data_IF_226869503059
#
_entry.id   IF_226869503059
#
_cell.length_a   1.000
_cell.length_b   1.000
_cell.length_c   1.000
_cell.angle_alpha   90.00
_cell.angle_beta   90.00
_cell.angle_gamma   90.00
#
_symmetry.space_group_name_H-M   'P 1'
#
loop_
_entity.id
_entity.type
_entity.pdbx_description
1 polymer ?
#
# COMPACT_ATOMS: atom_id res chain seq x y z
N UNK A 1 53.81 9.86 -22.02
CA UNK A 1 53.02 11.26 -21.65
C UNK A 1 51.74 10.90 -21.43
N UNK A 2 51.14 11.14 -20.28
CA UNK A 2 49.68 12.00 -20.18
C UNK A 2 50.07 12.49 -18.73
N UNK A 3 49.71 14.04 -18.69
CA UNK A 3 49.74 15.13 -17.48
C UNK A 3 48.52 14.48 -16.77
N UNK A 4 48.95 14.55 -15.21
CA UNK A 4 47.79 14.76 -14.44
C UNK A 4 47.81 16.16 -13.88
N UNK A 5 46.91 17.31 -14.37
CA UNK A 5 46.45 18.42 -13.82
C UNK A 5 46.27 18.53 -12.07
N UNK A 6 46.75 19.81 -12.10
CA UNK A 6 47.02 19.82 -10.54
C UNK A 6 45.42 20.15 -9.72
N UNK A 7 44.96 20.13 -9.07
CA UNK A 7 43.90 21.17 -8.33
C UNK A 7 44.31 21.54 -7.05
N UNK A 8 44.46 23.05 -6.87
CA UNK A 8 44.89 24.05 -6.12
C UNK A 8 43.66 24.09 -5.26
N UNK A 9 44.19 23.99 -3.66
CA UNK A 9 43.16 24.45 -2.60
C UNK A 9 43.65 25.83 -2.63
N UNK A 10 42.17 26.55 -2.52
CA UNK A 10 42.18 27.97 -2.17
C UNK A 10 41.55 28.19 -0.84
N UNK A 11 42.70 28.12 0.05
CA UNK A 11 41.83 28.86 1.55
C UNK A 11 41.53 30.20 1.63
N UNK A 12 40.63 30.54 1.87
CA UNK A 12 39.63 31.56 2.48
C UNK A 12 40.27 32.12 4.19
N UNK A 13 40.89 32.83 3.99
CA UNK A 13 40.94 33.41 5.10
C UNK A 13 39.74 34.82 5.33
N UNK A 14 39.10 34.56 6.35
CA UNK A 14 38.42 35.64 6.55
C UNK A 14 38.25 36.14 8.12
N UNK A 15 39.11 37.60 7.64
CA UNK A 15 39.64 38.94 8.68
C UNK A 15 38.48 38.98 9.74
N UNK A 16 38.35 39.22 10.46
CA UNK A 16 37.61 39.40 12.02
C UNK A 16 37.93 41.34 12.50
N UNK A 17 36.85 41.88 11.32
CA UNK A 17 36.45 43.23 12.28
C UNK A 17 35.43 43.29 13.03
N UNK A 18 35.73 44.13 13.99
CA UNK A 18 34.70 44.13 15.36
C UNK A 18 34.26 45.32 15.20
N UNK A 19 32.72 44.81 15.40
CA UNK A 19 31.51 46.00 14.81
C UNK A 19 31.04 46.59 16.59
N UNK A 20 31.62 47.85 16.75
CA UNK A 20 31.19 48.29 17.86
C UNK A 20 29.40 48.29 17.91
N UNK A 21 29.38 47.83 19.29
CA UNK A 21 27.37 47.97 19.75
C UNK A 21 27.39 49.60 20.02
N UNK A 22 26.61 49.63 19.09
CA UNK A 22 25.65 50.93 19.95
C UNK A 22 24.22 50.54 20.34
N UNK A 23 24.21 51.10 21.31
CA UNK A 23 22.97 50.98 22.09
C UNK A 23 22.05 51.91 21.62
N UNK A 24 21.02 51.06 20.90
CA UNK A 24 19.98 51.75 20.60
C UNK A 24 18.63 51.38 21.18
N UNK A 25 17.60 51.79 21.63
CA UNK A 25 16.60 51.63 22.70
C UNK A 25 15.45 50.69 22.66
N UNK A 26 15.49 49.98 23.58
CA UNK A 26 14.38 48.45 23.84
C UNK A 26 12.96 48.32 22.92
N UNK A 27 12.41 49.41 22.58
CA UNK A 27 10.93 49.61 22.42
C UNK A 27 9.97 49.27 21.17
N UNK A 28 11.41 49.39 20.24
CA UNK A 28 10.52 49.00 18.99
C UNK A 28 11.07 47.63 18.09
N UNK A 29 11.55 46.98 19.20
CA UNK A 29 12.32 45.56 18.80
C UNK A 29 10.96 44.30 19.13
N UNK A 30 9.95 44.37 19.78
CA UNK A 30 8.97 43.73 20.13
C UNK A 30 7.94 43.94 19.18
N UNK A 31 7.37 45.33 18.96
CA UNK A 31 6.81 45.61 17.73
C UNK A 31 7.06 45.07 16.16
N UNK A 32 8.63 44.54 15.53
CA UNK A 32 8.70 44.36 14.84
C UNK A 32 9.48 42.94 14.87
N UNK A 33 9.18 42.17 16.05
CA UNK A 33 9.55 41.29 15.72
C UNK A 33 8.03 39.90 15.78
N UNK A 34 7.41 40.65 16.58
CA UNK A 34 5.65 40.05 16.25
C UNK A 34 4.67 40.22 15.13
N UNK A 35 5.73 41.46 14.20
CA UNK A 35 4.63 41.49 13.10
C UNK A 35 5.98 40.82 11.65
N UNK A 36 7.28 40.25 12.23
CA UNK A 36 7.56 39.81 11.05
C UNK A 36 7.25 38.42 11.02
N UNK A 37 6.91 37.68 12.23
CA UNK A 37 6.48 36.54 12.75
C UNK A 37 4.57 36.56 12.24
N UNK A 38 3.71 37.54 12.34
CA UNK A 38 2.34 37.34 11.59
C UNK A 38 2.36 37.71 9.64
N UNK A 39 3.33 38.01 9.27
CA UNK A 39 3.81 38.26 7.98
C UNK A 39 4.36 36.83 7.42
N UNK A 40 4.95 36.22 8.04
CA UNK A 40 5.47 34.78 7.86
C UNK A 40 4.43 33.98 7.51
N UNK A 41 3.93 33.73 8.63
CA UNK A 41 2.09 32.55 9.05
C UNK A 41 1.34 33.08 7.80
N UNK A 42 0.95 34.79 7.75
CA UNK A 42 -0.11 34.85 6.77
C UNK A 42 0.27 34.48 5.04
N UNK A 43 1.69 34.30 5.07
CA UNK A 43 2.36 33.93 3.62
C UNK A 43 2.34 32.34 3.15
N UNK A 44 2.76 31.39 4.13
CA UNK A 44 2.66 30.18 4.40
C UNK A 44 1.35 29.93 4.26
N UNK A 45 0.31 30.31 5.08
CA UNK A 45 -1.39 30.17 4.78
C UNK A 45 -1.71 30.32 3.71
N UNK A 46 -1.30 31.39 3.23
CA UNK A 46 -1.40 31.79 1.67
C UNK A 46 -1.13 30.72 0.83
N UNK A 47 -0.10 30.49 0.76
CA UNK A 47 0.92 29.50 -0.24
C UNK A 47 -0.04 27.98 -0.22
N UNK A 48 0.12 27.74 1.42
CA UNK A 48 -0.83 26.58 1.38
C UNK A 48 -2.27 26.30 1.00
N UNK A 49 -2.82 27.27 1.09
CA UNK A 49 -4.28 27.47 0.22
C UNK A 49 -4.03 27.88 -1.15
N UNK A 50 -3.34 28.10 -1.78
CA UNK A 50 -3.09 28.20 -3.30
C UNK A 50 -2.79 26.88 -3.73
N UNK A 51 -1.73 26.10 -2.86
CA UNK A 51 -1.84 24.58 -2.85
C UNK A 51 -2.60 23.85 -3.02
N UNK A 52 -3.14 23.73 -1.92
CA UNK A 52 -4.65 23.16 -1.92
C UNK A 52 -5.72 23.36 -2.83
N UNK A 53 -5.99 24.59 -3.37
CA UNK A 53 -6.73 25.21 -4.25
C UNK A 53 -6.18 24.60 -5.60
N UNK A 54 -4.95 24.45 -6.09
CA UNK A 54 -4.13 23.79 -7.24
C UNK A 54 -4.95 22.49 -7.23
N UNK A 55 -4.54 21.77 -6.00
CA UNK A 55 -4.78 20.15 -6.09
C UNK A 55 -6.27 20.02 -6.09
N UNK A 56 -7.18 20.85 -5.77
CA UNK A 56 -8.14 20.57 -5.80
C UNK A 56 -9.08 21.09 -7.28
N UNK A 57 -7.95 21.99 -8.44
CA UNK A 57 -8.54 22.37 -9.79
C UNK A 57 -8.22 20.89 -10.35
N UNK A 58 -7.22 20.53 -9.77
CA UNK A 58 -6.64 18.97 -10.82
C UNK A 58 -7.45 17.64 -10.91
N UNK A 59 -8.28 17.25 -9.38
CA UNK A 59 -8.22 16.30 -9.43
C UNK A 59 -9.78 16.52 -9.58
N UNK A 60 -10.58 18.10 -9.75
CA UNK A 60 -12.20 17.98 -10.03
C UNK A 60 -12.40 17.08 -11.30
N UNK A 61 -11.75 16.68 -12.34
CA UNK A 61 -11.66 15.76 -13.05
C UNK A 61 -12.12 14.30 -12.92
N UNK A 62 -12.37 14.10 -11.64
CA UNK A 62 -12.12 12.65 -10.81
C UNK A 62 -13.90 12.92 -9.86
N UNK A 63 -14.10 13.97 -10.06
CA UNK A 63 -15.20 14.46 -9.25
C UNK A 63 -16.59 13.43 -9.89
N UNK A 64 -17.27 13.00 -8.99
CA UNK A 64 -19.08 12.17 -8.81
C UNK A 64 -19.76 13.18 -8.98
N UNK A 65 -20.87 13.28 -10.06
CA UNK A 65 -22.42 13.83 -10.26
C UNK A 65 -23.25 13.58 -9.26
N UNK A 66 -22.79 12.21 -8.87
CA UNK A 66 -23.97 10.81 -8.47
C UNK A 66 -23.90 12.08 -7.00
N UNK A 67 -25.32 11.80 -6.56
CA UNK A 67 -25.66 11.84 -4.77
C UNK A 67 -24.60 11.09 -4.06
N UNK A 68 -25.12 9.69 -4.58
CA UNK A 68 -24.56 8.47 -4.09
C UNK A 68 -23.34 7.81 -4.76
N UNK A 69 -22.09 7.53 -3.71
CA UNK A 69 -21.29 6.38 -4.70
C UNK A 69 -21.24 5.42 -4.15
N UNK A 70 -21.56 4.24 -4.69
CA UNK A 70 -21.44 2.93 -3.51
C UNK A 70 -20.27 2.17 -4.06
N UNK A 71 -19.13 1.88 -3.55
CA UNK A 71 -17.91 1.02 -3.56
C UNK A 71 -17.88 -0.14 -3.33
N UNK A 72 -17.86 -1.20 -4.06
CA UNK A 72 -18.07 -2.66 -3.49
C UNK A 72 -16.78 -3.48 -4.42
N UNK A 73 -16.47 -4.11 -3.18
CA UNK A 73 -15.29 -5.38 -3.93
C UNK A 73 -15.39 -6.98 -3.81
N UNK A 74 -14.56 -7.41 -4.36
CA UNK A 74 -15.23 -9.13 -4.34
C UNK A 74 -15.27 -9.82 -2.64
N UNK A 75 -14.95 -9.25 -1.87
CA UNK A 75 -15.00 -9.70 -0.10
C UNK A 75 -15.92 -8.85 0.71
N UNK A 76 -16.96 -8.50 -0.37
CA UNK A 76 -18.32 -8.00 -0.06
C UNK A 76 -18.21 -6.41 1.03
N UNK A 77 -17.25 -6.20 0.85
CA UNK A 77 -16.72 -4.65 1.52
C UNK A 77 -18.18 -3.80 0.75
N UNK A 78 -18.67 -2.92 1.54
CA UNK A 78 -19.89 -1.95 0.55
C UNK A 78 -19.45 -0.81 1.55
N UNK A 79 -19.22 0.19 0.85
CA UNK A 79 -19.08 1.26 1.53
C UNK A 79 -19.56 2.39 0.30
N UNK A 80 -20.73 2.96 1.37
CA UNK A 80 -21.55 4.54 0.85
C UNK A 80 -20.92 5.83 1.01
N UNK A 81 -21.14 6.36 -0.18
CA UNK A 81 -20.61 7.57 0.11
C UNK A 81 -21.57 8.88 -0.62
N UNK A 82 -21.55 9.93 0.14
CA UNK A 82 -22.07 11.20 -0.09
C UNK A 82 -21.42 11.77 -1.30
N UNK A 83 -22.14 12.49 -2.08
CA UNK A 83 -21.20 13.28 -3.18
C UNK A 83 -19.85 14.24 -2.50
N UNK A 84 -20.07 14.60 -1.66
CA UNK A 84 -19.43 15.30 -1.10
C UNK A 84 -17.90 14.47 -0.38
N UNK A 85 -18.62 13.57 0.41
CA UNK A 85 -17.50 12.95 0.72
C UNK A 85 -16.64 11.83 -0.19
N UNK A 86 -17.20 11.66 -1.09
CA UNK A 86 -16.27 11.04 -2.11
C UNK A 86 -15.16 12.05 -2.79
N UNK A 87 -15.64 13.09 -3.40
CA UNK A 87 -15.30 14.23 -3.55
C UNK A 87 -13.98 15.17 -2.62
N UNK A 88 -14.35 14.74 -1.51
CA UNK A 88 -13.38 15.10 -0.35
C UNK A 88 -12.04 14.10 -0.55
N UNK A 89 -12.28 12.51 -0.56
CA UNK A 89 -11.31 11.65 -0.91
C UNK A 89 -10.86 11.89 -1.76
N UNK A 90 -11.29 12.62 -3.17
CA UNK A 90 -10.43 13.12 -4.16
C UNK A 90 -9.62 14.02 -4.08
N UNK A 91 -9.66 15.41 -3.27
CA UNK A 91 -9.18 15.99 -2.70
C UNK A 91 -7.95 16.01 -2.00
N UNK A 92 -8.60 15.06 -1.12
CA UNK A 92 -7.47 14.44 0.08
C UNK A 92 -5.81 13.69 -0.30
N UNK A 93 -6.74 12.39 -1.55
CA UNK A 93 -6.06 11.71 -1.51
C UNK A 93 -5.95 11.35 -2.56
N UNK A 94 -5.13 12.26 -3.54
CA UNK A 94 -4.54 12.50 -4.94
C UNK A 94 -3.49 11.00 -5.23
N UNK A 95 -3.02 10.59 -4.52
CA UNK A 95 -1.92 9.63 -4.63
C UNK A 95 -3.00 8.63 -5.55
N UNK A 96 -3.95 8.18 -4.90
CA UNK A 96 -5.01 7.32 -5.92
C UNK A 96 -4.84 7.50 -7.40
N UNK A 97 -4.07 8.59 -7.84
CA UNK A 97 -4.27 8.90 -9.89
C UNK A 97 -3.01 9.28 -9.79
N UNK A 98 -2.18 8.51 -9.11
CA UNK A 98 -0.45 8.98 -9.67
C UNK A 98 -0.23 8.12 -11.12
N UNK A 99 0.62 8.51 -11.62
CA UNK A 99 1.42 7.96 -12.69
C UNK A 99 1.92 6.36 -12.26
N UNK A 100 2.79 7.00 -11.40
CA UNK A 100 3.55 5.57 -10.61
C UNK A 100 3.24 5.23 -9.53
N UNK A 101 2.11 3.92 -10.04
CA UNK A 101 1.51 3.56 -8.27
C UNK A 101 2.75 2.31 -7.93
N UNK A 102 2.66 2.68 -6.58
CA UNK A 102 3.49 2.36 -5.74
C UNK A 102 2.77 0.97 -5.02
N UNK A 103 2.95 0.14 -4.22
CA UNK A 103 2.20 -1.00 -3.42
C UNK A 103 1.48 -0.44 -2.23
N UNK A 104 0.08 -0.73 -1.71
CA UNK A 104 -0.79 -0.42 -0.86
C UNK A 104 0.06 0.39 0.39
N UNK A 105 0.79 -1.31 0.61
CA UNK A 105 1.49 -0.55 2.06
C UNK A 105 2.78 0.35 2.50
N UNK A 106 3.16 0.69 1.34
CA UNK A 106 4.03 2.34 1.02
C UNK A 106 2.81 3.18 1.12
N UNK A 107 1.82 3.08 0.33
CA UNK A 107 1.06 4.32 -0.45
C UNK A 107 0.53 4.63 1.06
N UNK A 108 0.25 3.31 2.22
CA UNK A 108 -0.86 3.77 3.04
C UNK A 108 0.18 4.47 4.09
N UNK A 109 1.56 3.78 4.25
CA UNK A 109 2.29 4.49 5.13
C UNK A 109 2.76 6.23 4.78
N UNK A 110 2.96 6.44 3.47
CA UNK A 110 2.99 7.58 3.05
C UNK A 110 1.74 8.58 3.28
N UNK A 111 0.67 7.98 2.82
CA UNK A 111 -0.72 9.17 2.68
C UNK A 111 -1.90 8.97 3.49
N UNK A 112 -1.67 7.71 4.76
CA UNK A 112 -2.73 7.03 5.38
C UNK A 112 -2.99 7.51 6.32
N UNK A 113 -2.61 8.22 7.21
CA UNK A 113 -2.46 8.92 8.13
C UNK A 113 -4.44 9.61 8.70
N UNK A 114 -4.64 9.94 7.85
CA UNK A 114 -6.78 10.32 7.67
C UNK A 114 -6.93 8.79 8.71
N UNK A 115 -6.74 7.45 8.21
CA UNK A 115 -7.31 6.26 7.97
C UNK A 115 -6.74 5.67 9.23
N UNK A 116 -5.89 6.20 11.00
CA UNK A 116 -5.10 5.77 11.21
C UNK A 116 -5.21 4.12 12.19
N UNK A 117 -7.00 3.99 12.28
CA UNK A 117 -7.59 3.07 13.24
C UNK A 117 -7.17 1.88 12.10
N UNK A 118 -7.73 0.50 12.73
CA UNK A 118 -7.34 -0.38 12.00
C UNK A 118 -8.95 -0.76 11.10
N UNK A 119 -10.23 -0.17 11.25
CA UNK A 119 -11.10 -0.21 10.36
C UNK A 119 -10.74 1.18 9.32
N UNK A 120 -10.18 2.02 9.56
CA UNK A 120 -9.60 2.94 8.73
C UNK A 120 -8.90 2.81 7.66
N UNK A 121 -7.91 1.82 8.49
CA UNK A 121 -6.57 1.17 7.29
C UNK A 121 -7.33 0.14 6.59
N UNK A 122 -8.51 -0.51 6.99
CA UNK A 122 -8.83 -1.49 6.05
C UNK A 122 -9.98 -0.94 5.14
N UNK A 123 -10.73 0.35 5.73
CA UNK A 123 -11.11 1.11 4.50
C UNK A 123 -10.24 1.88 3.26
N UNK A 124 -9.28 2.45 3.83
CA UNK A 124 -7.93 2.70 2.87
C UNK A 124 -7.63 1.80 2.00
N UNK A 125 -7.20 0.82 2.40
CA UNK A 125 -7.28 -0.47 1.58
C UNK A 125 -8.06 -0.81 0.57
N UNK A 126 -9.40 -0.88 0.83
CA UNK A 126 -10.68 -0.78 -0.17
C UNK A 126 -10.69 0.48 -1.14
N UNK A 127 -10.33 1.26 -0.71
CA UNK A 127 -10.50 2.43 -1.26
C UNK A 127 -9.12 2.91 -2.45
N UNK A 128 -7.98 2.08 -2.61
CA UNK A 128 -6.88 1.97 -2.83
C UNK A 128 -7.52 1.14 -4.04
N UNK A 129 -7.68 -0.04 -3.79
CA UNK A 129 -8.58 -1.22 -4.58
C UNK A 129 -9.52 -1.05 -5.76
N UNK A 130 -9.91 -0.05 -5.20
CA UNK A 130 -11.32 0.76 -5.85
C UNK A 130 -10.74 1.81 -7.01
N UNK A 131 -9.94 2.19 -6.35
CA UNK A 131 -9.35 3.21 -7.85
C UNK A 131 -8.69 2.53 -8.83
N UNK A 132 -7.52 1.83 -8.22
CA UNK A 132 -6.73 0.69 -8.94
C UNK A 132 -7.32 0.25 -9.94
N UNK A 133 -8.53 -0.41 -9.67
CA UNK A 133 -9.16 -1.76 -10.52
C UNK A 133 -9.99 -0.67 -11.58
N UNK A 134 -9.88 0.53 -11.45
CA UNK A 134 -10.98 1.72 -12.34
C UNK A 134 -9.73 2.00 -13.38
N UNK A 135 -8.55 2.37 -13.05
CA UNK A 135 -7.36 2.61 -13.90
C UNK A 135 -6.81 1.21 -14.69
N UNK A 136 -6.50 -0.29 -13.92
CA UNK A 136 -6.49 -1.66 -14.52
C UNK A 136 -7.56 -1.85 -15.68
N UNK A 137 -8.73 -1.15 -14.97
CA UNK A 137 -9.44 -1.72 -16.24
C UNK A 137 -10.73 -3.36 -15.37
N UNK A 138 -11.61 -3.10 -14.39
CA UNK A 138 -12.88 -3.28 -14.14
C UNK A 138 -12.86 -4.69 -14.38
N UNK A 139 -13.71 -4.70 -15.65
CA UNK A 139 -14.04 -6.19 -16.36
C UNK A 139 -13.00 -6.79 -16.84
N UNK A 140 -12.26 -5.92 -17.53
CA UNK A 140 -10.54 -6.76 -18.35
C UNK A 140 -10.13 -7.59 -17.24
N UNK A 141 -9.70 -7.34 -16.42
CA UNK A 141 -8.72 -7.59 -14.95
C UNK A 141 -9.19 -8.70 -14.23
N UNK A 142 -11.33 -8.99 -14.49
CA UNK A 142 -12.04 -9.51 -13.29
C UNK A 142 -11.56 -10.94 -12.75
N UNK A 143 -10.90 -11.51 -13.88
CA UNK A 143 -10.96 -12.98 -13.48
C UNK A 143 -9.40 -12.97 -12.85
N UNK A 144 -8.19 -12.38 -13.03
CA UNK A 144 -7.10 -12.44 -12.63
C UNK A 144 -7.24 -11.35 -11.31
N UNK A 145 -8.06 -10.70 -10.88
CA UNK A 145 -8.32 -10.30 -9.32
C UNK A 145 -8.67 -11.47 -8.23
N UNK A 146 -9.95 -11.90 -9.02
CA UNK A 146 -10.76 -13.10 -7.88
C UNK A 146 -10.01 -13.78 -8.04
N UNK A 147 -8.67 -14.58 -8.86
CA UNK A 147 -8.17 -15.81 -8.92
C UNK A 147 -6.93 -15.17 -7.48
N UNK A 148 -6.16 -13.79 -7.84
CA UNK A 148 -5.80 -13.70 -6.50
C UNK A 148 -6.13 -13.42 -5.25
N UNK A 149 -6.97 -13.23 -4.91
CA UNK A 149 -8.06 -12.75 -3.73
C UNK A 149 -7.81 -13.97 -3.48
N UNK A 150 -8.72 -14.88 -4.29
CA UNK A 150 -8.73 -16.38 -3.41
C UNK A 150 -7.77 -17.20 -3.47
N UNK A 151 -6.14 -16.91 -3.69
CA UNK A 151 -4.99 -17.46 -3.17
C UNK A 151 -4.93 -16.99 -2.21
N UNK A 152 -5.19 -15.22 -2.00
CA UNK A 152 -4.06 -14.60 -0.93
C UNK A 152 -5.31 -14.99 0.51
N UNK A 153 -6.61 -15.40 0.27
CA UNK A 153 -7.99 -15.48 1.25
C UNK A 153 -7.04 -17.33 1.28
N UNK A 154 -6.84 -17.78 0.77
CA UNK A 154 -6.24 -19.20 1.17
C UNK A 154 -5.43 -19.13 2.21
N UNK A 155 -4.71 -18.19 1.57
CA UNK A 155 -2.66 -18.27 2.43
C UNK A 155 -3.26 -17.68 3.93
N UNK A 156 -3.94 -16.56 3.95
CA UNK A 156 -4.50 -16.34 4.82
C UNK A 156 -5.07 -17.09 5.98
N UNK A 157 -5.96 -17.56 5.52
CA UNK A 157 -6.76 -19.11 6.18
C UNK A 157 -6.08 -19.67 6.88
N UNK A 158 -4.86 -20.30 5.98
CA UNK A 158 -4.23 -21.64 6.19
C UNK A 158 -3.20 -20.83 7.49
N UNK A 159 -2.60 -19.71 7.25
CA UNK A 159 -2.15 -18.81 8.73
C UNK A 159 -3.13 -18.64 9.64
N UNK A 160 -4.01 -18.16 9.33
CA UNK A 160 -5.10 -17.81 10.72
C UNK A 160 -5.56 -19.06 11.22
N UNK A 161 -5.67 -19.98 10.40
CA UNK A 161 -5.99 -21.39 11.69
C UNK A 161 -4.77 -22.15 12.39
N UNK A 162 -2.97 -21.84 11.43
CA UNK A 162 -2.31 -22.07 12.36
C UNK A 162 -1.50 -21.21 13.57
N UNK A 163 -2.33 -20.39 13.59
CA UNK A 163 -2.20 -19.59 14.97
C UNK A 163 -3.49 -19.09 15.20
N UNK A 164 -4.36 -19.91 15.44
CA UNK A 164 -5.70 -20.37 16.35
C UNK A 164 -6.35 -18.81 16.45
N UNK A 165 -6.43 -18.23 15.02
CA UNK A 165 -7.43 -16.70 14.56
C UNK A 165 -6.65 -15.70 15.63
N UNK A 166 -6.96 -14.87 15.07
CA UNK A 166 -6.78 -13.59 15.73
C UNK A 166 -7.24 -12.14 14.78
N UNK A 167 -7.81 -11.10 15.19
CA UNK A 167 -8.11 -9.76 14.43
C UNK A 167 -7.36 -9.89 13.68
N UNK A 168 -6.03 -9.66 13.40
CA UNK A 168 -4.87 -9.54 12.51
C UNK A 168 -5.47 -10.56 11.35
N UNK A 169 -5.80 -11.73 11.14
CA UNK A 169 -6.41 -12.33 9.84
C UNK A 169 -7.90 -11.68 9.16
N UNK A 170 -8.33 -11.22 10.16
CA UNK A 170 -9.97 -10.42 9.60
C UNK A 170 -9.51 -8.87 8.88
N UNK A 171 -8.43 -8.15 9.60
CA UNK A 171 -7.92 -7.15 8.95
C UNK A 171 -7.00 -7.18 7.75
N UNK A 172 -6.45 -8.59 7.59
CA UNK A 172 -5.65 -8.58 6.51
C UNK A 172 -6.75 -9.54 5.07
N UNK A 173 -8.23 -10.26 5.76
CA UNK A 173 -8.99 -10.33 4.82
C UNK A 173 -9.31 -9.18 4.37
N UNK A 174 -9.45 -8.16 4.58
CA UNK A 174 -9.77 -6.71 3.95
C UNK A 174 -8.67 -6.25 3.19
N UNK A 175 -8.05 -6.52 3.67
CA UNK A 175 -6.65 -5.28 3.20
C UNK A 175 -5.84 -6.24 1.96
N UNK A 176 -6.17 -7.86 1.58
CA UNK A 176 -5.67 -8.81 1.02
C UNK A 176 -5.75 -7.79 -0.74
N UNK A 177 -7.15 -7.66 -0.93
CA UNK A 177 -7.65 -7.09 -2.30
C UNK A 177 -7.00 -6.04 -2.91
N UNK A 178 -6.08 -5.19 -1.71
CA UNK A 178 -5.39 -3.75 -2.23
C UNK A 178 -4.10 -4.45 -3.01
N UNK A 179 -3.79 -5.44 -2.53
CA UNK A 179 -2.32 -6.40 -2.71
C UNK A 179 -2.99 -7.03 -3.77
N UNK A 180 -3.74 -7.30 -4.30
CA UNK A 180 -4.81 -8.37 -5.19
C UNK A 180 -4.49 -7.55 -6.79
N UNK A 181 -5.31 -6.22 -6.01
CA UNK A 181 -5.32 -4.96 -7.14
C UNK A 181 -3.85 -4.55 -7.50
N UNK A 182 -2.98 -4.27 -6.75
CA UNK A 182 -1.98 -4.21 -7.24
C UNK A 182 -0.88 -4.71 -7.74
N UNK A 183 -0.81 -6.36 -7.64
CA UNK A 183 -0.44 -7.31 -8.60
C UNK A 183 -0.78 -7.34 -9.74
N UNK A 184 -2.23 -7.04 -10.33
CA UNK A 184 -3.03 -6.71 -11.26
C UNK A 184 -2.08 -5.66 -12.62
N UNK A 185 -1.90 -4.73 -11.73
CA UNK A 185 -1.29 -3.46 -12.28
C UNK A 185 0.20 -3.80 -12.88
N UNK A 186 0.94 -4.60 -11.91
CA UNK A 186 1.87 -5.07 -12.19
C UNK A 186 2.15 -5.93 -13.61
N UNK A 187 1.20 -6.98 -13.42
CA UNK A 187 1.48 -7.93 -14.54
C UNK A 187 0.82 -7.32 -15.69
N UNK A 188 -0.23 -6.42 -15.78
CA UNK A 188 -0.55 -5.27 -17.05
C UNK A 188 0.49 -4.43 -17.58
N UNK A 189 1.73 -4.17 -16.89
CA UNK A 189 2.71 -2.65 -16.92
C UNK A 189 3.58 -4.39 -17.91
N UNK A 190 3.78 -5.79 -16.97
CA UNK A 190 4.78 -6.82 -17.59
C UNK A 190 4.21 -7.12 -19.01
N UNK A 191 2.94 -7.53 -19.21
CA UNK A 191 2.25 -7.61 -20.65
C UNK A 191 2.54 -6.50 -21.87
N UNK A 192 2.43 -5.62 -21.15
CA UNK A 192 2.96 -4.32 -21.85
C UNK A 192 4.60 -4.46 -22.59
N UNK A 193 5.09 -4.93 -21.68
CA UNK A 193 6.58 -5.00 -21.53
C UNK A 193 7.32 -6.67 -22.06
N UNK A 194 6.57 -6.61 -23.22
CA UNK A 194 7.26 -8.31 -23.88
C UNK A 194 7.84 -9.09 -23.22
N UNK A 195 7.95 -9.55 -22.12
CA UNK A 195 8.45 -10.68 -21.21
C UNK A 195 7.42 -11.29 -20.70
N UNK A 196 7.10 -12.75 -21.65
CA UNK A 196 6.22 -13.53 -21.56
C UNK A 196 7.67 -14.44 -21.06
N UNK A 197 7.50 -14.45 -19.42
CA UNK A 197 8.18 -15.73 -18.74
C UNK A 197 8.19 -17.17 -19.33
N UNK A 198 8.81 -17.91 -20.45
CA UNK A 198 8.41 -19.22 -21.18
C UNK A 198 8.50 -20.56 -20.53
N UNK A 199 9.01 -20.37 -19.08
CA UNK A 199 9.83 -21.34 -18.51
C UNK A 199 8.51 -22.29 -17.37
N UNK A 200 8.73 -23.75 -17.51
CA UNK A 200 8.07 -24.25 -16.80
C UNK A 200 8.31 -24.13 -15.27
N UNK A 201 6.92 -23.84 -14.69
CA UNK A 201 7.35 -23.63 -13.15
C UNK A 201 6.51 -24.66 -12.42
N UNK A 202 6.30 -25.88 -13.36
CA UNK A 202 5.31 -27.16 -12.23
C UNK A 202 6.71 -27.87 -11.05
N UNK A 203 7.48 -27.97 -11.19
CA UNK A 203 8.75 -27.71 -10.12
C UNK A 203 8.80 -26.81 -9.30
N UNK A 204 8.40 -25.13 -9.15
CA UNK A 204 8.55 -24.33 -7.97
C UNK A 204 7.48 -24.49 -7.56
N UNK A 205 6.50 -24.19 -8.25
CA UNK A 205 5.10 -24.80 -7.50
C UNK A 205 4.68 -25.81 -6.89
N UNK A 206 5.66 -27.22 -7.36
CA UNK A 206 5.41 -28.33 -6.27
C UNK A 206 6.62 -28.45 -5.08
N UNK A 207 7.36 -27.76 -5.06
CA UNK A 207 7.60 -27.42 -3.91
C UNK A 207 7.05 -26.33 -3.21
N UNK A 208 6.71 -25.56 -3.66
CA UNK A 208 6.10 -24.23 -2.76
C UNK A 208 4.69 -25.27 -2.07
N UNK A 209 4.12 -25.93 -2.80
CA UNK A 209 2.81 -26.47 -2.02
C UNK A 209 3.41 -27.61 -1.33
N UNK A 210 4.38 -28.36 -1.28
CA UNK A 210 4.92 -29.24 -0.02
C UNK A 210 5.44 -28.04 0.37
N UNK A 211 5.93 -27.15 0.88
CA UNK A 211 6.70 -26.45 2.32
C UNK A 211 5.12 -26.25 2.59
N UNK A 212 4.27 -25.63 2.03
CA UNK A 212 3.28 -25.17 3.28
C UNK A 212 2.41 -26.51 3.42
N UNK A 213 2.27 -27.88 3.20
CA UNK A 213 1.88 -28.87 3.70
C UNK A 213 2.48 -29.28 4.72
N UNK A 214 4.14 -29.28 4.30
CA UNK A 214 4.90 -29.75 5.66
C UNK A 214 4.81 -28.70 6.66
N UNK A 215 4.72 -27.33 6.39
CA UNK A 215 4.59 -26.32 7.74
C UNK A 215 3.42 -26.67 8.52
N UNK A 216 2.17 -27.52 7.55
CA UNK A 216 0.44 -27.66 8.09
C UNK A 216 0.79 -28.58 9.26
N UNK A 217 1.85 -29.59 8.77
CA UNK A 217 1.72 -30.87 9.68
C UNK A 217 3.12 -30.96 10.48
N UNK A 218 3.80 -29.76 10.79
CA UNK A 218 4.67 -29.35 12.26
C UNK A 218 4.18 -28.61 12.64
N UNK A 219 3.29 -27.54 12.57
CA UNK A 219 2.55 -26.98 13.53
C UNK A 219 1.51 -27.81 14.32
N UNK A 220 0.47 -28.39 13.63
CA UNK A 220 -0.26 -29.60 14.26
C UNK A 220 0.26 -30.39 14.83
N UNK A 221 1.16 -31.11 14.84
CA UNK A 221 2.16 -32.00 15.52
C UNK A 221 2.48 -31.58 16.74
N UNK A 222 3.06 -30.30 16.90
CA UNK A 222 3.17 -29.57 18.20
C UNK A 222 2.46 -29.20 19.30
N UNK A 223 1.40 -28.68 18.75
CA UNK A 223 0.11 -28.85 19.26
C UNK A 223 -0.43 -29.63 20.42
N UNK A 224 -0.11 -29.46 21.16
CA UNK A 224 -0.62 -30.32 22.72
C UNK A 224 -2.00 -30.02 23.18
N UNK A 225 -2.62 -29.01 23.13
CA UNK A 225 -4.15 -28.60 23.61
C UNK A 225 -4.83 -29.30 22.50
N UNK A 226 -5.23 -29.74 21.22
CA UNK A 226 -5.51 -30.33 20.42
C UNK A 226 -5.88 -32.03 21.01
N UNK A 227 -6.97 -32.72 21.05
CA UNK A 227 -6.88 -34.22 20.43
C UNK A 227 -6.70 -34.70 18.96
N UNK A 228 -6.27 -35.94 18.98
CA UNK A 228 -6.00 -36.29 17.87
C UNK A 228 -7.11 -36.29 16.58
N UNK A 229 -8.77 -36.25 17.06
CA UNK A 229 -9.44 -35.92 16.04
C UNK A 229 -9.46 -34.49 15.76
N UNK A 230 -9.39 -33.61 16.55
CA UNK A 230 -9.58 -31.75 16.30
C UNK A 230 -8.13 -31.87 15.09
N UNK A 231 -7.44 -32.24 15.05
CA UNK A 231 -5.77 -32.52 14.96
C UNK A 231 -6.03 -33.25 13.23
N UNK A 232 -6.48 -33.85 13.17
CA UNK A 232 -6.75 -34.31 11.66
C UNK A 232 -7.91 -33.89 11.20
N UNK A 233 -9.42 -33.31 11.73
CA UNK A 233 -9.70 -32.41 11.05
C UNK A 233 -9.58 -31.01 10.72
N UNK A 234 -8.87 -30.16 11.35
CA UNK A 234 -7.87 -29.16 10.90
C UNK A 234 -6.95 -29.61 10.21
N UNK A 235 -5.80 -30.78 9.92
CA UNK A 235 -5.06 -31.04 8.84
C UNK A 235 -6.10 -30.54 7.64
N UNK A 236 -7.03 -31.40 7.74
CA UNK A 236 -8.44 -31.69 6.42
C UNK A 236 -8.15 -30.77 5.98
N UNK A 237 -8.79 -29.71 6.52
CA UNK A 237 -9.22 -28.61 6.25
C UNK A 237 -8.39 -27.25 5.99
N UNK A 238 -7.49 -27.41 6.34
CA UNK A 238 -5.64 -26.35 5.60
C UNK A 238 -5.37 -27.30 4.72
N UNK A 239 -5.32 -28.37 4.44
CA UNK A 239 -5.26 -29.23 3.11
C UNK A 239 -5.70 -28.26 1.64
N UNK A 240 -7.47 -28.74 2.31
CA UNK A 240 -8.37 -28.06 1.63
C UNK A 240 -7.87 -26.67 1.25
N UNK A 241 -7.08 -25.74 1.59
CA UNK A 241 -6.74 -24.87 1.09
C UNK A 241 -5.72 -24.63 0.34
N UNK A 242 -4.66 -25.41 0.87
CA UNK A 242 -3.36 -26.03 0.09
C UNK A 242 -3.48 -26.26 -1.54
N UNK A 243 -5.12 -27.22 -1.43
CA UNK A 243 -5.38 -27.88 -2.72
C UNK A 243 -6.22 -26.34 -3.80
N UNK A 244 -6.62 -25.57 -2.93
CA UNK A 244 -7.01 -24.28 -3.65
C UNK A 244 -6.27 -23.51 -4.05
N UNK A 245 -5.29 -23.36 -3.56
CA UNK A 245 -3.67 -22.11 -3.90
C UNK A 245 -3.05 -23.36 -4.85
N UNK A 246 -3.22 -24.63 -5.52
CA UNK A 246 -2.22 -25.42 -6.10
C UNK A 246 -3.35 -25.37 -6.85
N UNK A 247 -4.66 -25.62 -6.95
CA UNK A 247 -5.43 -25.82 -8.55
C UNK A 247 -5.29 -23.76 -9.13
N UNK A 248 -5.13 -22.78 -8.25
CA UNK A 248 -5.29 -21.70 -8.87
C UNK A 248 -4.00 -21.30 -9.36
N UNK A 249 -3.11 -21.42 -9.15
CA UNK A 249 -1.33 -21.33 -9.84
C UNK A 249 -1.08 -22.00 -10.84
N UNK A 250 -1.19 -21.27 -11.94
CA UNK A 250 -1.52 -21.98 -13.56
C UNK A 250 -0.12 -21.68 -13.84
N UNK A 251 0.30 -20.34 -13.26
CA UNK A 251 1.66 -19.76 -14.13
C UNK A 251 2.32 -19.05 -12.98
N UNK A 252 3.98 -18.58 -13.57
CA UNK A 252 4.64 -18.13 -12.63
C UNK A 252 4.15 -16.80 -12.51
N UNK A 253 3.71 -16.22 -12.56
CA UNK A 253 2.34 -15.03 -12.02
C UNK A 253 2.00 -14.97 -11.08
N UNK A 254 1.47 -15.61 -11.04
CA UNK A 254 0.19 -16.49 -9.74
C UNK A 254 1.17 -16.90 -8.55
N UNK A 255 2.41 -18.24 -9.04
CA UNK A 255 3.37 -18.27 -7.66
C UNK A 255 3.91 -17.24 -7.19
N UNK A 256 4.27 -16.50 -8.54
CA UNK A 256 5.56 -15.25 -7.54
C UNK A 256 4.70 -14.31 -6.40
N UNK A 257 3.15 -13.91 -6.73
CA UNK A 257 2.18 -13.72 -6.20
C UNK A 257 1.85 -13.85 -4.85
N UNK A 258 2.27 -15.27 -4.50
CA UNK A 258 1.45 -16.23 -4.15
C UNK A 258 2.79 -16.32 -2.69
N UNK A 259 3.86 -16.64 -3.42
CA UNK A 259 5.25 -16.41 -2.07
C UNK A 259 5.28 -15.29 -1.95
N UNK A 260 5.22 -14.12 -2.61
CA UNK A 260 5.46 -12.58 -2.39
C UNK A 260 4.56 -12.15 -1.54
N UNK A 261 3.14 -12.48 -1.26
CA UNK A 261 1.94 -12.24 -0.09
C UNK A 261 2.26 -13.33 0.68
N UNK A 262 2.49 -14.55 0.91
CA UNK A 262 2.64 -15.11 2.13
C UNK A 262 4.19 -14.68 2.81
N UNK A 263 5.53 -14.51 2.08
CA UNK A 263 6.32 -14.41 2.86
C UNK A 263 6.72 -12.45 3.42
N UNK A 264 5.52 -11.37 2.79
CA UNK A 264 5.54 -10.54 3.96
C UNK A 264 4.88 -10.13 4.50
N UNK A 265 3.78 -11.50 4.78
CA UNK A 265 3.05 -11.19 5.93
C UNK A 265 2.79 -12.17 6.67
N UNK A 266 4.09 -13.98 6.84
CA UNK A 266 4.25 -14.96 7.68
C UNK A 266 5.14 -15.69 7.55
#
# INVERSE_FOLDING_TARGET
MKKKSVILLLLFIISCEKIKIVKETTENRDSLITNTNIFSKTAEDKQKKYESQKIKNLNSKHYTTLDTVVIRNENDFLLKLSRQDFNKIIDNHPEFFDEIIQSPDITYRNFGSDFSSEAGQDQYYNLYAYFLAQKNGVEKNARHRKKLIRIYSAINSIFGYLANGGTFFGHQQSRLVANAEYAVYLHSESDNSQSKDEYDVSKQKKLYIQSLRQRIDDEVKIDKESTAKEKTERIQELNGFVNEIDLLITNLFYLRCAQHFQYNYY
#
